data_IF_133314856991
#
_entry.id   IF_133314856991
#
_cell.length_a   1.000
_cell.length_b   1.000
_cell.length_c   1.000
_cell.angle_alpha   90.00
_cell.angle_beta   90.00
_cell.angle_gamma   90.00
#
_symmetry.space_group_name_H-M   'P 1'
#
loop_
_entity.id
_entity.type
_entity.pdbx_description
1 polymer ?
#
# COMPACT_ATOMS: atom_id res chain seq x y z
N UNK A 1 7.03 -10.85 2.53
CA UNK A 1 6.64 -9.67 2.40
C UNK A 1 7.62 -9.19 2.12
N UNK A 2 7.79 -8.23 0.88
CA UNK A 2 8.48 -7.25 0.08
C UNK A 2 8.61 -5.95 1.43
N UNK A 3 10.29 -5.27 1.67
CA UNK A 3 10.39 -4.19 2.25
C UNK A 3 10.03 -3.09 1.03
N UNK A 4 9.16 -1.76 2.00
CA UNK A 4 8.74 -0.71 1.40
C UNK A 4 8.94 0.33 1.69
N UNK A 5 10.13 1.23 0.67
CA UNK A 5 10.59 2.50 1.06
C UNK A 5 9.96 3.77 -0.33
N UNK A 6 10.25 4.76 0.10
CA UNK A 6 9.77 5.68 -0.74
C UNK A 6 9.88 5.44 -2.31
N UNK A 7 9.48 5.58 -2.81
CA UNK A 7 9.39 5.31 -4.38
C UNK A 7 9.42 3.96 -4.85
N UNK A 8 9.55 2.62 -3.53
CA UNK A 8 8.86 1.44 -4.24
C UNK A 8 7.45 1.53 -4.92
N UNK A 9 7.49 0.13 -6.03
CA UNK A 9 6.32 0.09 -6.95
C UNK A 9 6.48 -1.62 -6.58
N UNK A 10 5.19 -1.62 -6.56
CA UNK A 10 3.99 -3.38 -5.91
C UNK A 10 2.82 -3.37 -7.67
N UNK A 11 3.41 -4.78 -7.75
CA UNK A 11 2.29 -5.06 -9.58
C UNK A 11 2.09 -6.38 -8.55
N UNK A 12 0.55 -6.20 -9.48
CA UNK A 12 -0.21 -7.09 -9.14
C UNK A 12 -0.25 -8.01 -9.98
N UNK A 13 0.42 -9.37 -9.37
CA UNK A 13 0.76 -10.73 -10.70
C UNK A 13 0.02 -10.94 -11.65
N UNK A 14 0.26 -11.23 -12.75
CA UNK A 14 -0.45 -11.92 -14.12
C UNK A 14 -1.79 -12.62 -14.04
N UNK A 15 -1.32 -13.44 -12.60
CA UNK A 15 -2.43 -14.24 -11.99
C UNK A 15 -3.47 -13.56 -11.10
N UNK A 16 -3.59 -12.67 -11.03
CA UNK A 16 -4.30 -11.72 -10.00
C UNK A 16 -4.15 -12.30 -8.60
N UNK A 17 -2.59 -12.04 -8.01
CA UNK A 17 -2.43 -12.14 -6.94
C UNK A 17 -2.24 -10.49 -6.05
N UNK A 18 -2.66 -10.73 -5.12
CA UNK A 18 -2.21 -9.25 -4.55
C UNK A 18 -1.11 -9.43 -3.89
N UNK A 19 -0.24 -7.79 -3.91
CA UNK A 19 0.84 -8.02 -3.34
C UNK A 19 1.14 -7.36 -2.19
N UNK A 20 2.32 -7.14 -1.12
CA UNK A 20 1.96 -6.44 -0.17
C UNK A 20 3.81 -6.78 0.42
N UNK A 21 3.78 -5.09 1.18
CA UNK A 21 4.95 -5.06 2.03
C UNK A 21 5.03 -4.74 3.84
N UNK A 22 5.99 -4.47 3.77
CA UNK A 22 6.32 -3.81 5.31
C UNK A 22 7.00 -2.16 4.79
N UNK A 23 6.41 -1.13 5.53
CA UNK A 23 7.11 0.01 5.47
C UNK A 23 8.33 0.07 6.66
N UNK A 24 9.57 0.44 5.70
CA UNK A 24 11.26 0.80 6.14
C UNK A 24 11.14 2.28 6.45
N UNK A 25 9.61 2.96 6.84
CA UNK A 25 10.30 4.42 7.42
C UNK A 25 8.40 4.91 7.69
N UNK A 26 8.37 5.94 8.57
CA UNK A 26 7.65 6.61 9.03
C UNK A 26 6.88 7.83 8.42
N UNK A 27 6.05 7.92 8.20
CA UNK A 27 5.79 9.49 8.09
C UNK A 27 4.17 9.67 7.22
N UNK A 28 3.86 9.96 6.22
CA UNK A 28 2.94 9.88 5.50
C UNK A 28 3.42 8.81 4.09
N UNK A 29 2.23 7.89 3.79
CA UNK A 29 2.67 7.17 2.71
C UNK A 29 1.05 7.95 1.54
N UNK A 30 1.53 8.40 0.22
CA UNK A 30 1.10 8.64 -0.47
C UNK A 30 1.07 7.45 -1.66
N UNK A 31 -0.23 7.36 -2.34
CA UNK A 31 -0.39 5.88 -3.32
C UNK A 31 -1.05 6.28 -4.24
N UNK A 32 -0.38 6.27 -5.58
CA UNK A 32 -0.94 6.70 -7.03
C UNK A 32 -1.03 5.27 -7.68
N UNK A 33 -2.36 4.95 -8.25
CA UNK A 33 -3.37 4.40 -8.72
C UNK A 33 -2.87 4.28 -10.20
N UNK A 34 -3.60 3.84 -11.15
CA UNK A 34 -3.43 3.94 -12.92
C UNK A 34 -4.93 3.66 -13.09
N UNK A 35 -5.72 2.71 -12.04
CA UNK A 35 -6.95 2.36 -12.47
C UNK A 35 -7.50 2.10 -10.87
N UNK A 36 -8.83 0.47 -10.81
CA UNK A 36 -9.51 1.00 -9.55
C UNK A 36 -8.93 0.25 -8.29
N UNK A 37 -7.66 -0.18 -8.00
CA UNK A 37 -6.88 -0.90 -6.99
C UNK A 37 -7.63 -0.63 -5.40
N UNK A 38 -7.13 -1.42 -4.63
CA UNK A 38 -7.57 -0.59 -3.33
C UNK A 38 -6.00 -0.91 -2.52
N UNK A 39 -6.04 0.02 -1.41
CA UNK A 39 -5.13 -0.17 -0.68
C UNK A 39 -5.26 -0.58 0.97
N UNK A 40 -4.44 -1.35 1.70
CA UNK A 40 -5.07 -1.64 2.80
C UNK A 40 -3.67 -1.27 3.80
N UNK A 41 -3.54 0.00 4.57
CA UNK A 41 -2.73 -0.74 5.61
C UNK A 41 -3.06 -1.03 6.70
N UNK A 42 -1.70 -1.78 7.78
CA UNK A 42 -2.24 -2.71 8.94
C UNK A 42 -1.09 -1.97 9.86
N UNK A 43 -1.46 -2.20 11.01
CA UNK A 43 -0.52 -2.41 12.15
C UNK A 43 0.00 -3.62 12.11
N UNK A 44 1.28 -3.43 12.68
CA UNK A 44 2.23 -4.90 12.57
C UNK A 44 0.75 -5.96 13.61
N UNK A 45 -0.50 -5.87 14.12
CA UNK A 45 -0.60 -6.44 14.40
C UNK A 45 -1.67 -7.19 13.60
N UNK A 46 -1.72 -6.60 12.42
CA UNK A 46 -2.65 -6.88 11.34
C UNK A 46 -3.92 -5.74 11.24
N UNK A 47 -4.18 -5.11 12.33
CA UNK A 47 -5.03 -4.25 12.48
C UNK A 47 -5.37 -2.91 11.56
N UNK A 48 -6.32 -3.17 10.48
CA UNK A 48 -6.54 -2.09 9.58
C UNK A 48 -6.69 -0.39 10.34
N UNK A 49 -6.15 0.17 9.60
CA UNK A 49 -5.87 1.51 10.17
C UNK A 49 -6.30 2.30 8.95
N UNK A 50 -5.83 2.32 7.88
CA UNK A 50 -6.37 2.96 6.63
C UNK A 50 -6.93 1.73 5.48
N UNK A 51 -7.87 2.38 4.47
CA UNK A 51 -8.27 1.62 3.92
C UNK A 51 -8.82 2.44 2.92
N UNK A 52 -8.00 3.06 1.10
CA UNK A 52 -8.65 3.96 0.34
C UNK A 52 -9.90 3.81 0.19
N UNK A 53 -10.86 3.12 -0.16
CA UNK A 53 -12.08 2.84 -0.79
C UNK A 53 -13.02 3.76 1.01
N UNK A 54 -12.46 3.85 2.04
CA UNK A 54 -13.12 4.37 3.04
C UNK A 54 -13.19 5.20 3.87
N UNK A 55 -11.74 5.49 3.06
CA UNK A 55 -10.92 7.00 3.70
C UNK A 55 -11.08 8.30 2.78
N UNK A 56 -11.43 8.94 3.60
CA UNK A 56 -11.47 10.47 2.59
C UNK A 56 -10.45 11.27 2.49
N UNK A 57 -9.33 10.46 3.04
CA UNK A 57 -7.74 11.01 2.36
C UNK A 57 -7.12 10.03 1.84
N UNK A 58 -6.15 11.07 0.52
CA UNK A 58 -5.73 9.83 -0.22
C UNK A 58 -3.97 9.53 0.03
N UNK A 59 -4.15 9.46 1.29
CA UNK A 59 -2.72 9.35 2.26
C UNK A 59 -2.93 8.81 3.12
N UNK A 60 -2.10 7.79 3.66
CA UNK A 60 -2.13 7.21 4.90
C UNK A 60 -1.07 7.70 6.20
N UNK A 61 -1.05 8.09 7.15
CA UNK A 61 -0.02 8.15 8.14
C UNK A 61 0.69 6.32 8.28
N UNK A 62 2.17 6.14 8.50
CA UNK A 62 2.39 5.52 8.49
C UNK A 62 3.51 4.99 9.10
N UNK A 63 4.38 3.96 9.69
CA UNK A 63 5.50 3.70 10.50
C UNK A 63 5.93 2.49 10.31
N UNK A 64 7.11 2.78 10.48
CA UNK A 64 7.96 1.48 10.33
C UNK A 64 7.85 0.15 10.89
N UNK A 65 7.71 -0.63 10.17
CA UNK A 65 6.74 -2.07 10.59
C UNK A 65 5.22 -2.40 10.08
N UNK A 66 4.98 -1.57 10.03
CA UNK A 66 3.37 -1.27 9.48
C UNK A 66 3.41 -2.37 8.34
N UNK A 67 1.99 -2.51 7.68
CA UNK A 67 2.12 -3.71 6.66
C UNK A 67 1.38 -3.10 5.38
N UNK A 68 1.44 -2.95 4.23
CA UNK A 68 0.75 -2.35 3.01
C UNK A 68 0.35 -4.26 2.25
N UNK A 69 -1.32 -3.90 1.81
CA UNK A 69 -1.56 -4.95 1.32
C UNK A 69 -2.40 -4.16 0.24
N UNK A 70 -1.59 -4.56 -1.10
CA UNK A 70 -2.45 -3.91 -2.97
C UNK A 70 -3.33 -5.03 -3.38
N UNK A 71 -4.44 -4.45 -3.33
CA UNK A 71 -5.56 -5.34 -4.45
C UNK A 71 -5.98 -4.60 -5.61
N UNK A 72 -6.09 -5.87 -6.44
CA UNK A 72 -6.39 -4.87 -7.36
C UNK A 72 -6.65 -6.10 -9.06
N UNK A 73 -6.71 -5.50 -9.86
CA UNK A 73 -6.56 -6.32 -11.60
C UNK A 73 -5.15 -6.60 -12.33
N UNK A 74 -5.33 -7.75 -12.24
CA UNK A 74 -3.91 -8.93 -13.15
C UNK A 74 -3.24 -7.53 -13.73
N UNK A 75 -1.72 -7.16 -13.14
CA UNK A 75 -0.88 -5.94 -13.88
C UNK A 75 -0.88 -4.36 -13.33
N UNK A 76 -2.10 -4.41 -12.31
CA UNK A 76 -2.21 -2.92 -12.22
C UNK A 76 -0.76 -2.65 -11.20
N UNK A 77 -0.42 -1.47 -11.32
CA UNK A 77 0.52 -1.36 -10.70
C UNK A 77 0.35 0.47 -9.37
N UNK A 78 1.08 -0.24 -8.29
CA UNK A 78 1.05 1.00 -7.33
C UNK A 78 2.54 1.56 -7.16
N UNK A 79 2.70 2.61 -6.59
CA UNK A 79 3.65 3.42 -6.37
C UNK A 79 3.56 4.30 -5.44
N UNK A 80 4.65 3.89 -3.93
CA UNK A 80 4.27 4.58 -2.93
C UNK A 80 5.73 5.65 -3.00
N UNK A 81 4.92 7.07 -2.26
CA UNK A 81 5.79 7.56 -1.70
C UNK A 81 5.46 8.52 -0.91
N UNK A 82 6.68 8.94 0.19
CA UNK A 82 6.06 9.95 1.23
C UNK A 82 5.93 11.03 0.96
N UNK A 83 5.29 11.76 1.77
CA UNK A 83 5.03 13.21 1.50
C UNK A 83 4.80 13.89 2.74
#
# INVERSE_FOLDING_TARGET
MSAIAPGSSLLIGQAGENEGGTFEFNGRARSAFTEQGRIVVCYDSLEVVYDSITSPQPEADVEEGWHLLFIGDPGEMLTVTAS
#
